data_IF_911025336879
#
_entry.id   IF_911025336879
#
_cell.length_a   1.000
_cell.length_b   1.000
_cell.length_c   1.000
_cell.angle_alpha   90.00
_cell.angle_beta   90.00
_cell.angle_gamma   90.00
#
_symmetry.space_group_name_H-M   'P 1'
#
loop_
_entity.id
_entity.type
_entity.pdbx_description
1 polymer ?
#
# COMPACT_ATOMS: atom_id res chain seq x y z
N UNK A 1 -10.85 -2.79 -1.74
CA UNK A 1 -11.49 -1.69 -2.58
C UNK A 1 -10.98 -1.69 -3.94
N UNK A 2 -10.41 -2.56 -4.67
CA UNK A 2 -10.03 -2.29 -5.99
C UNK A 2 -10.32 -3.20 -7.06
N UNK A 3 -11.17 -3.60 -6.55
CA UNK A 3 -12.34 -4.84 -7.42
C UNK A 3 -12.76 -4.70 -8.57
N UNK A 4 -12.96 -3.87 -9.31
CA UNK A 4 -13.17 -3.26 -10.19
C UNK A 4 -12.53 -3.38 -11.42
N UNK A 5 -10.54 -2.88 -10.84
CA UNK A 5 -9.85 -2.84 -11.89
C UNK A 5 -8.44 -3.63 -11.31
N UNK A 6 -8.80 -4.66 -10.64
CA UNK A 6 -7.80 -5.79 -9.78
C UNK A 6 -8.36 -6.51 -9.37
N UNK A 7 -8.62 -7.97 -9.33
CA UNK A 7 -8.98 -9.11 -8.97
C UNK A 7 -8.20 -9.46 -7.65
N UNK A 8 -8.87 -10.25 -6.34
CA UNK A 8 -7.92 -10.98 -5.68
C UNK A 8 -7.01 -11.68 -5.72
N UNK A 9 -7.69 -12.36 -7.01
CA UNK A 9 -6.90 -13.86 -6.96
C UNK A 9 -5.29 -13.12 -7.81
N UNK A 10 -6.07 -12.85 -8.58
CA UNK A 10 -4.28 -11.47 -9.63
C UNK A 10 -3.54 -11.02 -8.41
N UNK A 11 -4.38 -9.86 -7.71
CA UNK A 11 -3.47 -9.43 -6.66
C UNK A 11 -2.39 -10.85 -5.58
N UNK A 12 -3.26 -11.93 -4.93
CA UNK A 12 -2.38 -12.97 -4.93
C UNK A 12 -1.22 -13.97 -5.46
N UNK A 13 -1.59 -13.90 -6.56
CA UNK A 13 -0.53 -14.47 -7.60
C UNK A 13 0.56 -13.23 -7.58
N UNK A 14 0.56 -12.69 -7.81
CA UNK A 14 1.62 -11.34 -8.27
C UNK A 14 2.31 -10.83 -7.12
N UNK A 15 1.82 -10.56 -6.11
CA UNK A 15 2.78 -10.93 -4.79
C UNK A 15 3.69 -9.47 -4.49
N UNK A 16 4.17 -8.65 -5.76
CA UNK A 16 4.90 -7.32 -5.62
C UNK A 16 4.89 -6.60 -4.91
N UNK A 17 3.58 -6.22 -4.25
CA UNK A 17 3.43 -5.17 -3.68
C UNK A 17 3.46 -5.44 -2.11
N UNK A 18 3.80 -7.36 -2.08
CA UNK A 18 3.73 -7.76 -0.68
C UNK A 18 5.47 -8.05 -0.36
N UNK A 19 6.33 -7.29 -1.66
CA UNK A 19 8.31 -7.78 -1.90
C UNK A 19 8.70 -6.12 -1.91
N UNK A 20 9.64 -6.32 -1.14
CA UNK A 20 10.46 -4.93 -1.19
C UNK A 20 11.98 -5.71 -1.11
N UNK A 21 12.92 -4.44 -1.59
CA UNK A 21 14.18 -4.33 -1.31
C UNK A 21 14.56 -3.59 -0.31
N UNK A 22 15.80 -3.16 -0.06
CA UNK A 22 16.32 -2.42 1.14
C UNK A 22 15.62 -0.80 1.26
N UNK A 23 15.49 -0.39 -0.13
CA UNK A 23 15.34 1.10 -0.24
C UNK A 23 13.88 1.50 -0.09
N UNK A 24 12.87 -0.11 -0.33
CA UNK A 24 11.31 0.22 -0.35
C UNK A 24 10.86 0.20 1.01
N UNK A 25 11.85 -0.47 2.35
CA UNK A 25 11.11 -0.62 3.20
C UNK A 25 10.40 0.44 4.06
N UNK A 26 10.51 1.85 4.21
CA UNK A 26 9.84 2.89 4.46
C UNK A 26 9.15 3.35 3.59
N UNK A 27 8.65 2.57 2.68
CA UNK A 27 7.18 2.34 1.90
C UNK A 27 6.52 1.96 2.35
N UNK A 28 6.64 0.67 2.87
CA UNK A 28 5.60 -0.03 3.50
C UNK A 28 4.13 0.55 4.12
N UNK A 29 3.10 -0.18 4.24
CA UNK A 29 2.11 0.39 4.72
C UNK A 29 2.03 0.71 6.10
N UNK A 30 1.25 1.75 6.68
CA UNK A 30 1.33 2.00 7.72
C UNK A 30 0.51 1.57 8.69
N UNK A 31 0.70 0.83 9.95
CA UNK A 31 0.11 -0.07 10.73
C UNK A 31 -0.36 0.65 11.96
N UNK A 32 -1.83 0.47 11.86
CA UNK A 32 -2.49 1.08 13.33
C UNK A 32 -2.67 -0.33 14.19
N UNK A 33 -2.81 0.47 15.34
CA UNK A 33 -3.33 -0.56 16.47
C UNK A 33 -4.12 -1.55 16.10
N UNK A 34 -5.16 -1.80 15.38
CA UNK A 34 -5.55 -2.69 14.78
C UNK A 34 -5.41 -3.56 14.04
N UNK A 35 -4.88 -3.11 12.97
CA UNK A 35 -4.02 -4.14 12.36
C UNK A 35 -2.70 -4.88 12.97
N UNK A 36 -2.31 -4.21 14.12
CA UNK A 36 -1.13 -4.68 14.91
C UNK A 36 -1.75 -5.87 15.29
N UNK A 37 -2.52 -5.73 16.28
CA UNK A 37 -3.37 -6.54 17.29
C UNK A 37 -4.02 -8.08 16.63
N UNK A 38 -4.32 -7.68 15.33
CA UNK A 38 -4.82 -8.84 14.08
C UNK A 38 -3.46 -9.45 13.84
N UNK A 39 -2.43 -8.75 13.47
CA UNK A 39 -0.76 -9.19 13.03
C UNK A 39 -0.36 -10.32 13.99
N UNK A 40 -0.45 -9.62 15.37
CA UNK A 40 0.30 -9.87 16.37
C UNK A 40 -0.81 -11.99 16.65
N UNK A 41 -2.11 -11.71 16.75
CA UNK A 41 -2.92 -13.01 15.94
C UNK A 41 -2.55 -14.08 15.49
N UNK A 42 -1.96 -13.33 14.35
CA UNK A 42 -1.73 -14.70 12.81
C UNK A 42 0.00 -14.55 13.31
N UNK A 43 0.65 -14.02 13.61
CA UNK A 43 1.85 -14.54 13.64
C UNK A 43 2.84 -13.15 15.09
N UNK A 44 2.49 -14.37 16.65
CA UNK A 44 2.92 -13.34 17.74
C UNK A 44 4.23 -13.24 18.11
N UNK A 45 4.98 -13.32 17.32
CA UNK A 45 6.46 -12.84 16.87
C UNK A 45 6.64 -12.08 16.27
N UNK A 46 5.76 -11.47 15.52
CA UNK A 46 5.74 -10.24 14.49
C UNK A 46 6.46 -8.87 15.77
N UNK A 47 7.47 -8.92 14.76
CA UNK A 47 8.10 -7.20 15.21
C UNK A 47 7.69 -5.97 14.74
N UNK A 48 7.88 -4.73 15.34
CA UNK A 48 7.25 -3.59 14.23
C UNK A 48 8.21 -2.55 14.65
N UNK A 49 8.60 -1.79 13.47
CA UNK A 49 9.70 -0.86 13.44
C UNK A 49 8.90 0.85 13.58
N UNK A 50 9.68 1.84 13.65
CA UNK A 50 9.03 3.06 13.75
C UNK A 50 9.25 3.50 12.76
N UNK A 51 9.14 4.98 11.82
CA UNK A 51 10.08 5.77 11.23
C UNK A 51 8.88 6.36 9.90
N UNK A 52 9.77 7.56 10.26
CA UNK A 52 8.32 8.97 9.58
C UNK A 52 7.05 8.83 10.76
N UNK A 53 7.43 9.05 11.54
CA UNK A 53 6.06 9.43 12.80
C UNK A 53 4.76 7.56 12.75
N UNK A 54 5.40 6.62 11.98
CA UNK A 54 4.41 5.73 11.76
C UNK A 54 4.85 4.58 12.01
N UNK A 55 4.01 3.42 12.67
CA UNK A 55 4.40 1.98 13.18
C UNK A 55 4.28 0.97 11.98
N UNK A 56 5.33 0.61 11.41
CA UNK A 56 5.62 -0.54 10.40
C UNK A 56 5.57 -1.99 10.69
N UNK A 57 5.56 -2.71 9.65
CA UNK A 57 5.98 -4.14 9.82
C UNK A 57 7.67 -4.04 9.93
N UNK A 58 8.01 -4.86 11.02
CA UNK A 58 9.46 -4.68 10.63
C UNK A 58 9.11 -6.41 10.13
N UNK A 59 10.18 -6.10 8.64
CA UNK A 59 10.39 -7.65 7.93
C UNK A 59 11.78 -7.78 7.92
N UNK A 60 12.19 -9.25 7.58
CA UNK A 60 13.45 -9.69 8.11
C UNK A 60 13.76 -10.00 6.60
N UNK A 61 15.54 -10.00 6.26
CA UNK A 61 15.75 -10.09 4.84
C UNK A 61 15.96 -11.99 4.86
N UNK A 62 15.61 -11.95 2.75
CA UNK A 62 15.92 -13.55 2.81
C UNK A 62 17.64 -13.45 3.12
N UNK A 63 18.13 -14.49 3.00
CA UNK A 63 19.58 -15.11 3.27
C UNK A 63 20.61 -14.48 2.15
N UNK A 64 19.87 -14.63 1.08
CA UNK A 64 20.83 -14.35 -0.50
C UNK A 64 20.63 -13.27 -1.24
N UNK A 65 18.80 -12.36 -0.97
CA UNK A 65 18.89 -11.43 -1.49
C UNK A 65 18.45 -10.39 -1.07
N UNK A 66 18.47 -9.34 -1.44
CA UNK A 66 17.63 -7.61 -1.17
C UNK A 66 16.82 -8.17 -0.97
N UNK A 67 15.87 -8.73 -0.41
CA UNK A 67 14.62 -8.69 -0.54
C UNK A 67 13.90 -9.01 0.54
N UNK A 68 12.97 -8.33 0.90
CA UNK A 68 11.95 -8.46 2.03
C UNK A 68 10.64 -8.76 1.93
N UNK A 69 9.94 -9.57 2.67
CA UNK A 69 8.59 -10.16 2.52
C UNK A 69 7.75 -9.86 3.57
N UNK A 70 6.78 -9.03 3.21
CA UNK A 70 5.47 -8.47 4.27
C UNK A 70 5.46 -10.11 4.75
N UNK A 71 5.34 -9.82 6.82
CA UNK A 71 4.94 -11.18 6.95
C UNK A 71 3.56 -11.92 7.22
N UNK A 72 2.71 -10.73 6.63
CA UNK A 72 1.50 -11.49 6.49
C UNK A 72 0.68 -11.80 4.85
N UNK A 73 1.66 -12.20 4.56
CA UNK A 73 1.99 -12.68 2.98
C UNK A 73 2.05 -14.10 3.24
N UNK A 74 0.70 -15.02 2.61
CA UNK A 74 0.80 -15.84 2.97
C UNK A 74 1.48 -16.77 1.03
N UNK A 75 2.48 -17.03 1.00
CA UNK A 75 2.96 -17.51 -0.15
C UNK A 75 2.25 -18.15 -1.47
N UNK A 76 1.47 -18.55 -1.16
CA UNK A 76 0.16 -19.49 -1.88
C UNK A 76 -0.71 -19.05 -1.88
N UNK A 77 -1.13 -18.32 -0.57
CA UNK A 77 -2.76 -17.61 -0.60
C UNK A 77 -2.81 -16.15 -0.77
N UNK A 78 -1.93 -15.76 -0.55
CA UNK A 78 -2.19 -14.13 -0.16
C UNK A 78 -1.95 -13.88 0.90
N UNK A 79 -2.31 -12.52 1.09
CA UNK A 79 -2.29 -11.44 2.48
C UNK A 79 -3.32 -12.12 3.29
N UNK A 80 -2.98 -12.67 4.54
CA UNK A 80 -3.66 -13.20 6.17
C UNK A 80 -4.44 -12.62 6.20
N UNK A 81 -4.23 -11.08 6.40
CA UNK A 81 -5.07 -9.88 6.96
C UNK A 81 -6.04 -9.70 6.12
N UNK A 82 -6.48 -10.61 4.87
CA UNK A 82 -8.00 -10.12 4.45
C UNK A 82 -8.41 -8.54 3.79
N UNK A 83 -9.34 -8.69 4.39
CA UNK A 83 -10.08 -7.32 4.36
C UNK A 83 -9.38 -6.27 5.26
N UNK A 84 -8.83 -6.81 6.63
CA UNK A 84 -8.52 -6.12 7.89
C UNK A 84 -6.69 -5.17 7.58
N UNK A 85 -6.72 -5.98 6.43
CA UNK A 85 -5.21 -5.03 5.63
C UNK A 85 -5.00 -3.94 5.79
N UNK A 86 -4.05 -2.88 6.16
CA UNK A 86 -3.83 -1.37 6.39
C UNK A 86 -4.13 -0.79 4.79
N UNK A 87 -4.91 0.23 5.36
CA UNK A 87 -5.30 1.23 4.25
C UNK A 87 -4.31 1.39 2.80
N UNK A 88 -3.10 1.51 2.97
CA UNK A 88 -2.40 1.85 1.50
C UNK A 88 -2.79 0.32 1.04
N UNK A 89 -2.42 -0.92 1.78
CA UNK A 89 -2.71 -2.28 1.08
C UNK A 89 -3.67 -2.59 0.22
N UNK A 90 -5.05 -1.91 0.78
CA UNK A 90 -6.50 -1.67 0.45
C UNK A 90 -6.75 -1.02 -0.97
N UNK A 91 -5.83 -0.03 -0.86
CA UNK A 91 -5.81 1.09 -2.28
C UNK A 91 -4.68 1.00 -3.31
N UNK A 92 -3.54 -0.01 -3.11
CA UNK A 92 -2.45 -0.25 -4.08
C UNK A 92 -3.07 -1.23 -5.10
N UNK A 93 -2.95 -0.07 -5.93
CA UNK A 93 -1.14 0.44 -6.15
C UNK A 93 -1.61 1.83 -6.30
N UNK A 94 -2.95 2.29 -5.78
CA UNK A 94 -3.12 3.66 -6.43
C UNK A 94 -2.60 4.29 -4.74
N UNK A 95 -1.92 5.49 -4.67
CA UNK A 95 -0.87 6.22 -3.12
C UNK A 95 -1.64 7.22 -2.61
N UNK A 96 -1.63 8.08 -1.77
CA UNK A 96 -1.82 9.45 -1.63
C UNK A 96 -0.12 9.98 -1.40
N UNK A 97 0.39 10.83 -1.95
CA UNK A 97 1.58 11.74 -2.22
C UNK A 97 0.88 13.01 -1.73
N UNK A 98 2.18 13.87 -1.00
CA UNK A 98 2.70 15.05 -1.39
C UNK A 98 3.00 15.72 -2.47
N UNK A 99 2.62 16.29 -3.16
CA UNK A 99 2.86 17.12 -4.32
C UNK A 99 2.67 18.62 -4.34
N UNK A 100 3.94 19.05 -3.90
CA UNK A 100 4.50 21.03 -4.00
C UNK A 100 2.84 21.07 -2.70
N UNK A 101 3.10 20.51 -1.77
CA UNK A 101 2.33 20.98 -0.46
C UNK A 101 0.76 20.60 -0.91
N UNK A 102 0.17 20.02 -1.53
CA UNK A 102 -0.74 19.06 -2.12
C UNK A 102 -1.16 17.79 -1.70
N UNK A 103 -2.20 17.22 -1.57
CA UNK A 103 -2.22 15.89 -1.40
C UNK A 103 -2.56 15.06 -2.58
N UNK A 104 -2.17 14.56 -3.75
CA UNK A 104 -2.62 14.02 -4.91
C UNK A 104 -2.77 12.34 -4.51
N UNK A 105 -3.75 12.05 -5.41
CA UNK A 105 -3.96 10.11 -5.75
C UNK A 105 -2.99 9.81 -7.02
N UNK A 106 -2.45 9.27 -6.72
CA UNK A 106 -1.22 8.61 -8.10
C UNK A 106 -1.29 7.26 -8.71
N UNK A 107 -1.19 6.93 -9.23
CA UNK A 107 -0.81 5.22 -9.70
C UNK A 107 0.55 5.18 -9.78
N UNK A 108 1.01 3.73 -9.22
CA UNK A 108 2.04 3.23 -8.62
C UNK A 108 2.37 2.46 -10.26
N UNK A 109 3.73 3.00 -11.24
CA UNK A 109 3.97 2.27 -12.23
C UNK A 109 4.16 0.39 -11.95
N UNK A 110 4.59 0.19 -10.87
CA UNK A 110 4.87 -1.14 -10.39
C UNK A 110 3.87 -1.92 -10.31
N UNK A 111 2.61 -1.73 -10.42
CA UNK A 111 1.37 -2.76 -11.02
C UNK A 111 1.32 -3.55 -12.52
N UNK A 112 2.11 -4.59 -12.29
CA UNK A 112 1.91 -5.01 -14.12
C UNK A 112 0.78 -5.12 -14.29
N UNK A 113 -0.85 -5.30 -13.70
CA UNK A 113 -1.91 -5.59 -14.10
C UNK A 113 -3.06 -4.18 -13.90
N UNK A 114 -2.31 -3.60 -13.21
CA UNK A 114 -3.39 -1.72 -13.11
C UNK A 114 -2.88 -1.30 -14.09
N UNK A 115 -0.94 -1.04 -14.21
CA UNK A 115 -0.60 -0.32 -15.21
C UNK A 115 -1.02 -0.66 -16.73
N UNK A 116 -1.66 -1.98 -16.81
CA UNK A 116 -1.71 -2.41 -18.91
C UNK A 116 -2.83 -1.97 -18.79
N UNK A 117 -4.09 -0.81 -17.43
CA UNK A 117 -5.36 -0.25 -18.08
C UNK A 117 -5.33 0.92 -18.59
N UNK A 118 -6.22 0.98 -19.22
CA UNK A 118 -6.88 2.19 -20.02
C UNK A 118 -6.73 3.28 -18.72
N UNK A 119 -6.23 4.96 -18.65
CA UNK A 119 -5.82 5.33 -17.71
C UNK A 119 -6.95 5.73 -16.77
N UNK A 120 -8.03 6.32 -17.99
CA UNK A 120 -9.32 6.77 -17.76
C UNK A 120 -9.84 5.56 -17.00
N UNK A 121 -10.06 4.08 -16.70
CA UNK A 121 -10.59 3.80 -15.99
C UNK A 121 -9.67 3.75 -14.55
N UNK A 122 -8.74 3.54 -14.67
CA UNK A 122 -8.35 3.71 -13.23
C UNK A 122 -8.39 4.80 -12.71
N UNK A 123 -8.37 5.90 -13.43
CA UNK A 123 -8.31 7.06 -12.62
C UNK A 123 -10.16 7.66 -12.43
N UNK A 124 -11.08 6.96 -13.06
CA UNK A 124 -12.40 6.96 -12.98
C UNK A 124 -12.78 5.93 -11.18
N UNK A 125 -11.99 5.32 -11.19
CA UNK A 125 -12.01 4.47 -10.09
C UNK A 125 -11.35 5.15 -9.09
N UNK A 126 -10.01 5.95 -9.08
CA UNK A 126 -9.33 6.58 -7.87
C UNK A 126 -10.54 8.07 -7.62
N UNK A 127 -11.41 8.50 -8.88
CA UNK A 127 -11.84 9.91 -8.55
C UNK A 127 -13.12 9.47 -7.23
N UNK A 128 -13.56 8.16 -7.58
CA UNK A 128 -14.87 7.75 -7.23
C UNK A 128 -14.19 7.56 -5.12
N UNK A 129 -12.88 7.16 -5.45
CA UNK A 129 -12.50 6.77 -3.93
C UNK A 129 -11.83 7.45 -3.20
N UNK A 130 -11.83 9.23 -3.81
CA UNK A 130 -10.76 9.84 -3.38
C UNK A 130 -10.83 10.67 -1.91
N UNK A 131 -12.99 11.24 -2.20
CA UNK A 131 -13.30 11.28 -0.60
C UNK A 131 -12.88 10.17 0.95
N UNK A 132 -13.00 9.20 0.21
CA UNK A 132 -12.41 8.46 1.51
C UNK A 132 -10.84 7.96 1.67
N UNK A 133 -9.95 8.18 0.57
CA UNK A 133 -8.81 8.14 0.76
C UNK A 133 -8.10 9.19 1.38
N UNK A 134 -8.48 10.58 1.15
CA UNK A 134 -8.50 11.50 2.00
C UNK A 134 -8.78 11.78 2.95
N UNK A 135 -10.15 11.29 3.47
CA UNK A 135 -10.31 11.47 4.39
C UNK A 135 -9.73 10.50 5.75
N UNK A 136 -9.15 9.27 5.25
CA UNK A 136 -7.99 8.40 5.85
C UNK A 136 -6.96 8.93 5.88
N UNK A 137 -6.43 9.60 5.22
CA UNK A 137 -5.21 10.59 5.17
C UNK A 137 -5.04 11.68 5.96
N UNK A 138 -6.49 12.07 6.29
CA UNK A 138 -6.55 12.98 7.53
C UNK A 138 -6.04 12.85 8.96
N UNK A 139 -6.80 11.22 8.97
CA UNK A 139 -6.49 10.18 10.43
C UNK A 139 -4.94 9.74 10.45
N UNK A 140 -4.83 9.22 9.22
CA UNK A 140 -3.07 8.71 9.33
C UNK A 140 -2.31 9.47 8.40
N UNK A 141 -1.81 11.08 9.03
CA UNK A 141 -0.80 11.90 8.10
C UNK A 141 0.27 10.95 7.45
N UNK A 142 0.90 10.29 8.11
CA UNK A 142 2.01 9.45 7.49
C UNK A 142 1.66 8.68 6.40
N UNK A 143 0.70 8.10 5.77
CA UNK A 143 0.55 7.48 5.05
C UNK A 143 1.23 8.19 3.38
N UNK A 144 0.77 9.70 4.23
CA UNK A 144 1.03 10.72 3.03
C UNK A 144 2.65 10.65 2.54
N UNK A 145 3.47 10.25 1.86
CA UNK A 145 4.43 9.97 1.52
C UNK A 145 4.76 11.05 0.27
N UNK A 146 6.25 11.89 0.08
CA UNK A 146 6.62 12.65 -0.58
C UNK A 146 6.76 12.21 -2.03
N UNK A 147 6.03 12.84 -3.21
CA UNK A 147 5.59 12.49 -4.74
C UNK A 147 7.01 11.68 -5.51
N UNK A 148 6.91 11.00 -6.22
CA UNK A 148 8.22 10.17 -6.16
C UNK A 148 7.62 10.63 -8.09
N UNK A 149 8.97 11.32 -8.54
CA UNK A 149 8.75 11.03 -9.76
C UNK A 149 8.58 9.17 -10.87
N UNK A 150 7.69 9.97 -12.22
CA UNK A 150 7.17 8.85 -12.57
C UNK A 150 5.95 8.39 -12.01
N UNK A 151 5.59 8.39 -11.17
CA UNK A 151 3.92 7.95 -10.59
C UNK A 151 3.16 9.21 -11.43
N UNK A 152 1.75 8.36 -11.98
CA UNK A 152 0.68 8.79 -12.41
C UNK A 152 0.10 9.81 -12.07
N UNK A 153 -0.37 11.24 -11.61
CA UNK A 153 -1.19 12.24 -11.09
C UNK A 153 -2.54 11.48 -11.25
N UNK A 154 -3.56 10.77 -10.84
CA UNK A 154 -4.65 10.82 -11.29
C UNK A 154 -5.85 11.38 -10.23
N UNK A 155 -5.50 11.89 -9.31
CA UNK A 155 -6.75 12.65 -8.88
C UNK A 155 -6.14 14.02 -8.23
N UNK A 156 -6.11 15.48 -8.08
CA UNK A 156 -6.04 16.44 -7.09
C UNK A 156 -6.53 16.43 -5.95
N UNK A 157 -6.25 16.68 -4.91
CA UNK A 157 -7.07 17.43 -3.47
C UNK A 157 -7.63 18.92 -3.87
N UNK A 158 -8.93 18.80 -4.18
CA UNK A 158 -9.57 19.88 -3.83
C UNK A 158 -9.52 21.02 -2.84
N UNK A 159 -9.12 21.91 -3.02
CA UNK A 159 -9.52 22.81 -1.56
C UNK A 159 -10.91 22.82 -1.24
#
# INVERSE_FOLDING_TARGET
MLTKILSRAECAKCQICCSFDSYDLWETPVITDEVQSLALEIAPQQKFSYASGARLFRMEREPDEDLYFCPMLDRKKGCMLGENKPFDCRIWPLRVMDFEGRRVIVLSPVCPTVFKKPVEEVKALADELAPRIFAEADKTPEMVKPYISGYVILTVEKK
#
